data_IF_909075616176
#
_entry.id   IF_909075616176
#
_cell.length_a   1.000
_cell.length_b   1.000
_cell.length_c   1.000
_cell.angle_alpha   90.00
_cell.angle_beta   90.00
_cell.angle_gamma   90.00
#
_symmetry.space_group_name_H-M   'P 1'
#
loop_
_entity.id
_entity.type
_entity.pdbx_description
1 polymer ?
#
# COMPACT_ATOMS: atom_id res chain seq x y z
N UNK A 1 6.85 -11.22 12.40
CA UNK A 1 5.73 -11.01 11.30
C UNK A 1 5.59 -9.24 11.44
N UNK A 2 6.04 -8.63 10.06
CA UNK A 2 6.24 -7.46 9.94
C UNK A 2 4.62 -6.72 9.44
N UNK A 3 4.46 -6.09 9.86
CA UNK A 3 3.24 -5.35 9.97
C UNK A 3 3.32 -4.51 8.48
N UNK A 4 4.43 -4.33 8.22
CA UNK A 4 4.98 -3.14 6.63
C UNK A 4 4.66 -3.96 5.91
N UNK A 5 5.04 -5.36 6.13
CA UNK A 5 5.08 -6.50 4.60
C UNK A 5 3.47 -6.99 4.56
N UNK A 6 2.49 -6.73 5.49
CA UNK A 6 1.69 -7.41 5.68
C UNK A 6 0.32 -6.34 4.57
N UNK A 7 1.11 -4.93 5.48
CA UNK A 7 0.72 -3.53 4.12
C UNK A 7 0.54 -3.97 3.15
N UNK A 8 1.97 -4.22 2.54
CA UNK A 8 2.63 -4.57 1.46
C UNK A 8 2.04 -5.15 -0.24
N UNK A 9 1.35 -6.10 1.12
CA UNK A 9 0.82 -7.55 0.72
C UNK A 9 -1.12 -7.06 0.11
N UNK A 10 -1.26 -6.59 1.12
CA UNK A 10 -2.65 -5.70 0.96
C UNK A 10 -2.66 -4.83 -0.03
N UNK A 11 -1.82 -4.05 -0.28
CA UNK A 11 -1.55 -2.59 -1.67
C UNK A 11 -1.32 -3.81 -2.59
N UNK A 12 -0.38 -4.18 -2.84
CA UNK A 12 -0.46 -5.43 -3.97
C UNK A 12 -1.75 -6.13 -4.30
N UNK A 13 -2.34 -6.80 -3.64
CA UNK A 13 -3.67 -7.45 -3.65
C UNK A 13 -4.56 -6.33 -4.52
N UNK A 14 -4.74 -5.19 -3.78
CA UNK A 14 -5.88 -4.07 -4.24
C UNK A 14 -5.52 -4.17 -5.60
N UNK A 15 -3.80 -3.21 -5.80
CA UNK A 15 -3.44 -3.22 -7.43
C UNK A 15 -3.46 -4.11 -8.41
N UNK A 16 -3.68 -5.53 -7.70
CA UNK A 16 -4.18 -6.63 -8.72
C UNK A 16 -5.54 -6.83 -9.35
N UNK A 17 -6.33 -6.87 -8.15
CA UNK A 17 -7.89 -6.25 -8.13
C UNK A 17 -8.46 -4.95 -9.32
N UNK A 18 -7.34 -3.90 -9.18
CA UNK A 18 -7.67 -2.67 -9.78
C UNK A 18 -7.42 -3.01 -11.74
N UNK A 19 -6.39 -3.58 -11.62
CA UNK A 19 -6.10 -4.32 -12.95
C UNK A 19 -6.82 -4.75 -13.69
N UNK A 20 -7.26 -5.81 -12.48
CA UNK A 20 -8.60 -7.14 -13.47
C UNK A 20 -9.71 -6.32 -13.22
N UNK A 21 -9.72 -5.14 -12.84
CA UNK A 21 -11.24 -4.44 -12.74
C UNK A 21 -12.49 -4.78 -11.86
N UNK A 22 -11.71 -5.44 -10.77
CA UNK A 22 -12.84 -5.60 -9.88
C UNK A 22 -12.52 -4.21 -8.72
N UNK A 23 -11.77 -3.63 -9.19
CA UNK A 23 -12.26 -2.30 -8.05
C UNK A 23 -11.99 -0.87 -9.14
N UNK A 24 -13.08 0.04 -9.04
CA UNK A 24 -12.81 1.36 -9.52
C UNK A 24 -11.81 2.13 -9.13
N UNK A 25 -11.00 3.41 -9.75
CA UNK A 25 -10.20 4.14 -9.23
C UNK A 25 -10.56 4.79 -7.79
N UNK A 26 -11.76 4.85 -7.94
CA UNK A 26 -11.98 5.53 -6.46
C UNK A 26 -11.78 4.70 -5.14
N UNK A 27 -12.35 3.62 -5.17
CA UNK A 27 -12.10 2.32 -4.39
C UNK A 27 -10.55 1.76 -4.10
N UNK A 28 -9.93 1.83 -4.92
CA UNK A 28 -8.52 1.41 -5.17
C UNK A 28 -8.24 2.26 -4.65
N UNK A 29 -8.06 3.83 -4.64
CA UNK A 29 -7.37 4.79 -3.79
C UNK A 29 -7.90 5.23 -2.45
N UNK A 30 -8.83 4.41 -2.22
CA UNK A 30 -9.20 4.85 -0.85
C UNK A 30 -8.40 3.92 -0.32
N UNK A 31 -9.38 2.61 -0.96
CA UNK A 31 -7.80 1.57 0.18
C UNK A 31 -6.47 1.81 0.83
N UNK A 32 -5.84 2.21 -0.73
CA UNK A 32 -4.40 2.34 -0.06
C UNK A 32 -4.21 3.30 0.31
N UNK A 33 -5.05 4.64 0.40
CA UNK A 33 -5.24 5.57 1.37
C UNK A 33 -4.99 5.05 2.76
N UNK A 34 -6.05 4.27 2.99
CA UNK A 34 -6.04 3.50 4.38
C UNK A 34 -5.21 2.75 5.14
N UNK A 35 -4.21 2.01 3.77
CA UNK A 35 -3.17 1.59 4.20
C UNK A 35 -1.70 2.14 4.73
N UNK A 36 -1.85 3.53 3.76
CA UNK A 36 -0.52 4.50 4.06
C UNK A 36 -0.92 5.07 5.31
N UNK A 37 -2.12 5.51 5.69
CA UNK A 37 -2.39 6.02 7.00
C UNK A 37 -2.33 4.59 8.29
N UNK A 38 -2.28 3.99 7.84
CA UNK A 38 -1.58 2.45 8.92
C UNK A 38 -0.45 2.39 9.15
N UNK A 39 0.22 2.58 7.49
CA UNK A 39 2.03 2.58 7.66
C UNK A 39 2.81 3.81 8.20
N UNK A 40 2.18 4.76 8.26
CA UNK A 40 2.71 5.72 8.66
C UNK A 40 2.30 6.14 10.45
N UNK A 41 1.56 5.07 10.77
CA UNK A 41 1.15 5.22 12.14
C UNK A 41 2.79 4.01 12.61
N UNK A 42 2.65 3.18 11.71
CA UNK A 42 3.25 2.16 11.95
C UNK A 42 5.14 2.60 11.94
N UNK A 43 5.37 3.50 10.98
CA UNK A 43 6.59 4.58 10.48
C UNK A 43 7.34 4.93 11.72
N UNK A 44 6.91 5.03 13.04
CA UNK A 44 7.78 4.72 14.71
C UNK A 44 7.94 3.34 15.41
N UNK A 45 7.76 2.76 14.09
CA UNK A 45 8.52 1.09 14.68
C UNK A 45 9.52 0.56 14.03
N UNK A 46 10.57 0.08 14.17
CA UNK A 46 11.55 -0.34 13.52
C UNK A 46 11.85 -1.12 13.04
N UNK A 47 10.48 -1.80 12.46
CA UNK A 47 10.13 -2.61 11.58
C UNK A 47 10.14 -2.21 10.38
N UNK A 48 9.30 -0.74 10.63
CA UNK A 48 9.36 0.20 8.97
C UNK A 48 10.67 0.17 8.42
N UNK A 49 11.57 0.40 9.30
CA UNK A 49 13.04 0.88 8.18
C UNK A 49 13.73 -0.15 7.95
N UNK A 50 13.31 -1.33 8.86
CA UNK A 50 13.71 -2.71 8.81
C UNK A 50 13.48 -3.75 7.28
N UNK A 51 12.21 -3.42 6.38
CA UNK A 51 11.49 -3.82 5.50
C UNK A 51 11.62 -3.18 4.42
N UNK A 52 12.66 -2.64 3.58
CA UNK A 52 12.88 -1.82 2.65
C UNK A 52 12.29 -2.57 1.22
N UNK A 53 12.10 -3.58 1.40
CA UNK A 53 11.21 -4.54 0.00
C UNK A 53 9.84 -4.01 0.18
N UNK A 54 9.40 -4.60 1.44
CA UNK A 54 7.95 -4.24 1.66
C UNK A 54 7.56 -2.61 1.36
N UNK A 55 8.27 -1.91 2.16
CA UNK A 55 8.03 -0.28 2.08
C UNK A 55 8.24 0.35 0.56
N UNK A 56 9.18 -0.28 -0.60
CA UNK A 56 9.47 -0.40 -1.63
C UNK A 56 7.51 -0.42 -2.45
N UNK A 57 7.58 -1.77 -2.20
CA UNK A 57 6.25 -2.42 -3.01
C UNK A 57 5.25 -1.61 -2.80
N UNK A 58 4.88 -0.94 -1.28
CA UNK A 58 3.75 0.13 -0.53
C UNK A 58 3.99 1.18 -1.80
N UNK A 59 5.60 1.75 -1.62
CA UNK A 59 5.26 3.44 -2.18
C UNK A 59 5.26 2.87 -3.75
N UNK A 60 5.21 2.06 -3.99
CA UNK A 60 5.17 1.99 -5.52
C UNK A 60 3.76 1.87 -5.95
N UNK A 61 3.00 1.48 -5.17
CA UNK A 61 1.33 1.49 -5.04
C UNK A 61 0.32 2.77 -4.84
N UNK A 62 0.89 3.01 -3.98
CA UNK A 62 0.64 4.72 -3.76
C UNK A 62 1.23 5.48 -4.69
N UNK A 63 2.12 5.86 -5.48
CA UNK A 63 2.48 6.78 -6.47
C UNK A 63 1.90 6.33 -7.78
N UNK A 64 1.46 4.77 -8.03
CA UNK A 64 0.46 4.48 -8.61
C UNK A 64 -0.90 5.32 -8.25
N UNK A 65 -1.43 5.32 -7.32
CA UNK A 65 -2.96 5.55 -6.94
C UNK A 65 -2.94 7.23 -7.12
N UNK A 66 -1.55 7.82 -6.82
CA UNK A 66 -1.18 9.13 -6.84
C UNK A 66 -1.75 10.11 -8.26
N UNK A 67 -1.24 8.90 -9.07
CA UNK A 67 -1.09 8.99 -10.96
C UNK A 67 -2.87 9.25 -11.21
N UNK A 68 -3.16 8.71 -10.98
CA UNK A 68 -4.92 8.43 -11.64
C UNK A 68 -5.65 9.39 -10.98
N UNK A 69 -5.01 10.88 -10.14
CA UNK A 69 -6.33 12.10 -10.01
C UNK A 69 -4.88 13.05 -10.61
#
# INVERSE_FOLDING_TARGET
MSIIRDLAMQAQEYQNQYNAGNLSAADFKELVEDLNIAGQIDANADEYQMDQEAREVLMGVIQIVSAIY
#
